data_IF_310953330896
#
_entry.id   IF_310953330896
#
_cell.length_a   1.000
_cell.length_b   1.000
_cell.length_c   1.000
_cell.angle_alpha   90.00
_cell.angle_beta   90.00
_cell.angle_gamma   90.00
#
_symmetry.space_group_name_H-M   'P 1'
#
loop_
_entity.id
_entity.type
_entity.pdbx_description
1 polymer ?
#
# COMPACT_ATOMS: atom_id res chain seq x y z
N UNK A 1 40.49 -27.22 0.01
CA UNK A 1 39.32 -26.29 -0.25
C UNK A 1 38.61 -25.82 -1.15
N UNK A 2 37.58 -27.13 -1.97
CA UNK A 2 37.32 -26.53 -3.25
C UNK A 2 36.15 -25.00 -3.33
N UNK A 3 36.71 -24.36 -4.06
CA UNK A 3 35.50 -23.15 -4.56
C UNK A 3 34.12 -23.90 -4.61
N UNK A 4 33.39 -23.66 -4.30
CA UNK A 4 31.83 -24.28 -4.20
C UNK A 4 31.65 -23.32 -5.70
N UNK A 5 31.64 -23.78 -6.73
CA UNK A 5 31.03 -23.59 -7.78
C UNK A 5 29.54 -22.76 -7.35
N UNK A 6 29.28 -22.01 -7.26
CA UNK A 6 28.06 -20.96 -7.33
C UNK A 6 27.23 -21.27 -8.80
N UNK A 7 26.88 -22.53 -8.88
CA UNK A 7 25.83 -22.64 -10.56
C UNK A 7 24.66 -22.21 -10.69
N UNK A 8 24.66 -21.18 -10.96
CA UNK A 8 23.52 -20.00 -11.36
C UNK A 8 23.88 -19.56 -12.99
N UNK A 9 24.71 -20.69 -13.27
CA UNK A 9 24.54 -20.35 -14.83
C UNK A 9 22.94 -19.88 -15.64
N UNK A 10 23.55 -17.97 -15.61
CA UNK A 10 22.23 -16.79 -15.73
C UNK A 10 21.26 -17.79 -16.80
N UNK A 11 20.70 -18.18 -16.97
CA UNK A 11 19.56 -18.40 -18.20
C UNK A 11 19.19 -17.49 -18.23
N UNK A 12 18.74 -17.01 -19.40
CA UNK A 12 18.07 -15.30 -19.41
C UNK A 12 16.07 -16.06 -19.06
N UNK A 13 15.72 -15.35 -17.97
CA UNK A 13 14.30 -15.97 -17.94
C UNK A 13 13.50 -15.70 -19.19
N UNK A 14 12.67 -16.88 -19.05
CA UNK A 14 11.91 -17.14 -19.92
C UNK A 14 10.58 -15.43 -20.29
N UNK A 15 10.30 -15.10 -21.19
CA UNK A 15 9.90 -13.83 -21.52
C UNK A 15 8.44 -14.64 -21.99
N UNK A 16 7.09 -14.29 -21.41
CA UNK A 16 5.53 -14.60 -22.30
C UNK A 16 5.27 -13.60 -22.19
N UNK A 17 4.58 -13.59 -23.77
CA UNK A 17 3.32 -12.40 -24.07
C UNK A 17 2.29 -12.40 -22.76
N UNK A 18 1.49 -11.60 -22.72
CA UNK A 18 0.47 -11.62 -21.81
C UNK A 18 -0.58 -12.34 -22.03
N UNK A 19 -0.81 -13.21 -20.77
CA UNK A 19 -2.01 -14.14 -20.61
C UNK A 19 -1.58 -15.33 -21.60
N UNK A 20 0.27 -15.44 -21.60
CA UNK A 20 0.44 -16.54 -22.33
C UNK A 20 1.07 -17.63 -21.83
N UNK A 21 1.61 -17.26 -20.22
CA UNK A 21 2.35 -18.34 -19.28
C UNK A 21 1.42 -19.58 -19.01
N UNK A 22 2.33 -20.62 -19.39
CA UNK A 22 1.72 -21.75 -18.51
C UNK A 22 1.03 -21.57 -17.10
N UNK A 23 0.05 -22.60 -16.73
CA UNK A 23 -0.88 -22.65 -15.81
C UNK A 23 0.03 -22.46 -14.63
N UNK A 24 1.63 -23.84 -14.38
CA UNK A 24 1.83 -23.26 -12.87
C UNK A 24 2.93 -22.45 -12.33
N UNK A 25 3.37 -21.46 -13.76
CA UNK A 25 3.66 -20.57 -13.69
C UNK A 25 3.01 -19.06 -12.79
N UNK A 26 2.96 -19.00 -11.75
CA UNK A 26 1.97 -17.70 -11.06
C UNK A 26 3.04 -16.83 -10.73
N UNK A 27 2.05 -15.54 -11.23
CA UNK A 27 2.37 -14.12 -9.82
C UNK A 27 2.40 -14.36 -8.28
N UNK A 28 3.14 -13.54 -7.72
CA UNK A 28 3.30 -13.57 -6.58
C UNK A 28 2.16 -13.33 -5.70
N UNK A 29 1.16 -12.53 -6.37
CA UNK A 29 -0.03 -12.11 -6.18
C UNK A 29 -1.08 -13.37 -6.44
N UNK A 30 -0.93 -14.08 -7.77
CA UNK A 30 -1.78 -14.91 -7.57
C UNK A 30 -1.24 -16.47 -6.47
N UNK A 31 -0.01 -16.55 -5.84
CA UNK A 31 0.20 -17.45 -5.23
C UNK A 31 -0.08 -16.81 -3.74
N UNK A 32 -0.31 -15.83 -3.37
CA UNK A 32 -1.19 -15.49 -2.14
C UNK A 32 -2.54 -15.55 -2.26
N UNK A 33 -2.83 -15.26 -3.03
CA UNK A 33 -4.77 -15.61 -3.37
C UNK A 33 -4.97 -17.14 -2.87
N UNK A 34 -3.86 -17.85 -3.54
CA UNK A 34 -4.15 -19.42 -2.81
C UNK A 34 -3.21 -19.95 -1.99
N UNK A 35 -2.98 -18.60 -1.09
CA UNK A 35 -2.45 -19.38 0.59
C UNK A 35 -1.09 -20.02 0.50
N UNK A 36 0.31 -19.66 -0.86
CA UNK A 36 1.28 -20.11 -1.36
C UNK A 36 2.03 -18.81 -1.35
N UNK A 37 3.14 -19.08 -1.03
CA UNK A 37 4.47 -18.58 -1.19
C UNK A 37 5.69 -19.07 -1.89
N UNK A 38 6.52 -18.13 -2.65
CA UNK A 38 7.60 -18.94 -3.42
C UNK A 38 8.70 -19.74 -2.73
N UNK A 39 8.78 -19.88 -1.01
CA UNK A 39 9.47 -20.29 -0.92
C UNK A 39 10.89 -20.30 -0.69
N UNK A 40 11.39 -18.39 -1.32
CA UNK A 40 12.92 -18.46 -1.33
C UNK A 40 13.17 -18.62 -2.59
N UNK A 41 12.47 -19.08 -3.86
CA UNK A 41 13.06 -19.13 -5.08
C UNK A 41 13.24 -18.15 -5.80
N UNK A 42 14.19 -17.60 -6.34
CA UNK A 42 13.83 -16.96 -7.69
C UNK A 42 12.88 -16.79 -8.64
N UNK A 43 12.61 -15.85 -9.26
CA UNK A 43 11.66 -15.66 -10.16
C UNK A 43 12.61 -16.57 -11.72
N UNK A 44 11.67 -17.69 -12.36
CA UNK A 44 11.78 -18.54 -13.12
C UNK A 44 11.64 -18.09 -15.04
N UNK A 45 10.40 -17.04 -14.22
CA UNK A 45 9.86 -16.74 -16.22
C UNK A 45 9.57 -15.04 -15.54
N UNK A 46 9.37 -14.31 -16.93
CA UNK A 46 8.58 -13.20 -16.83
C UNK A 46 7.66 -13.07 -17.66
N UNK A 47 6.61 -12.38 -17.52
CA UNK A 47 5.42 -11.75 -18.52
C UNK A 47 5.98 -10.19 -19.00
N UNK A 48 5.69 -9.67 -19.65
CA UNK A 48 5.58 -8.62 -20.65
C UNK A 48 4.48 -7.69 -21.09
N UNK A 49 3.87 -6.83 -20.54
CA UNK A 49 2.50 -5.80 -20.88
C UNK A 49 2.97 -4.52 -21.68
N UNK A 50 2.35 -4.21 -22.13
CA UNK A 50 2.58 -2.46 -22.40
C UNK A 50 1.41 -1.84 -21.87
N UNK A 51 1.15 -0.73 -21.01
CA UNK A 51 0.32 -0.11 -20.51
C UNK A 51 0.72 1.71 -20.45
N UNK A 52 -0.85 2.17 -21.13
CA UNK A 52 -0.04 3.61 -21.38
C UNK A 52 1.37 4.17 -22.23
N UNK A 53 1.59 3.30 -23.16
CA UNK A 53 3.12 3.40 -23.47
C UNK A 53 4.18 2.93 -22.72
N UNK A 54 3.67 1.95 -21.55
CA UNK A 54 5.17 2.15 -20.75
C UNK A 54 5.05 0.41 -20.74
N UNK A 55 6.64 -0.15 -20.96
CA UNK A 55 6.69 -1.72 -20.84
C UNK A 55 6.63 -1.81 -18.97
N UNK A 56 6.04 -2.79 -18.52
CA UNK A 56 5.49 -3.36 -17.41
C UNK A 56 6.11 -5.25 -17.75
N UNK A 57 6.98 -5.18 -16.43
CA UNK A 57 7.41 -6.63 -16.28
C UNK A 57 6.56 -7.39 -15.00
N UNK A 58 6.63 -8.57 -15.05
CA UNK A 58 5.66 -9.37 -13.93
C UNK A 58 6.68 -10.56 -13.82
N UNK A 59 7.26 -10.84 -12.30
CA UNK A 59 8.19 -11.85 -12.11
C UNK A 59 6.86 -13.03 -12.33
N UNK A 60 7.46 -14.63 -13.05
CA UNK A 60 6.39 -15.21 -12.52
C UNK A 60 7.35 -16.39 -11.43
N UNK A 61 6.81 -17.86 -11.07
CA UNK A 61 7.30 -18.25 -9.84
C UNK A 61 6.43 -19.67 -9.98
N UNK A 62 7.11 -20.85 -10.00
CA UNK A 62 6.99 -21.91 -10.25
C UNK A 62 5.62 -22.20 -9.30
N UNK A 63 4.68 -22.40 -9.12
CA UNK A 63 3.59 -22.97 -8.19
C UNK A 63 3.82 -24.39 -7.39
N UNK A 64 4.42 -25.06 -8.29
CA UNK A 64 5.20 -26.56 -8.21
C UNK A 64 5.74 -26.95 -6.61
N UNK A 65 6.79 -25.51 -7.08
CA UNK A 65 7.88 -25.18 -5.59
C UNK A 65 7.42 -24.42 -4.59
N UNK A 66 6.24 -23.74 -4.85
CA UNK A 66 5.25 -22.77 -3.55
C UNK A 66 5.10 -23.61 -2.28
N UNK A 67 5.42 -23.01 -1.00
CA UNK A 67 5.40 -23.49 0.16
C UNK A 67 4.12 -23.07 0.81
N UNK A 68 3.36 -23.42 1.69
CA UNK A 68 2.26 -22.64 1.93
C UNK A 68 3.15 -21.79 2.83
N UNK A 69 2.00 -20.46 2.67
CA UNK A 69 2.36 -18.76 3.25
C UNK A 69 2.17 -19.06 4.80
N UNK A 70 2.71 -18.82 5.41
CA UNK A 70 3.12 -18.70 6.95
C UNK A 70 1.85 -17.57 7.29
N UNK A 71 1.41 -17.92 8.38
CA UNK A 71 0.08 -17.34 9.29
C UNK A 71 1.13 -16.36 10.21
N UNK A 72 0.62 -15.14 10.44
CA UNK A 72 1.21 -14.61 11.36
C UNK A 72 -0.15 -15.24 12.83
N UNK A 73 0.70 -15.06 14.47
CA UNK A 73 -0.06 -15.77 15.54
C UNK A 73 -0.69 -14.43 16.15
N UNK A 74 -2.13 -14.34 16.61
CA UNK A 74 -2.59 -13.20 17.07
C UNK A 74 -1.99 -12.76 17.95
N UNK A 75 -0.94 -12.78 19.14
CA UNK A 75 0.02 -11.96 19.01
C UNK A 75 1.16 -11.27 18.29
N UNK A 76 1.44 -11.61 17.09
CA UNK A 76 2.19 -10.77 16.41
C UNK A 76 1.28 -9.81 15.48
N UNK A 77 0.37 -10.37 15.43
CA UNK A 77 -0.72 -9.25 14.79
C UNK A 77 -1.13 -8.01 15.46
N UNK A 78 -1.23 -8.49 16.88
CA UNK A 78 -1.07 -7.23 18.16
C UNK A 78 -0.22 -6.55 18.21
N UNK A 79 1.42 -6.60 17.98
CA UNK A 79 2.24 -5.95 18.25
C UNK A 79 2.80 -5.47 16.80
N UNK A 80 2.11 -5.73 15.60
CA UNK A 80 2.29 -5.04 14.07
C UNK A 80 1.35 -4.12 14.22
N UNK A 81 0.33 -3.99 15.06
CA UNK A 81 -1.18 -2.81 15.49
C UNK A 81 -0.29 -2.14 16.23
N UNK A 82 0.11 -2.24 17.00
CA UNK A 82 1.10 -1.24 18.28
C UNK A 82 2.04 -0.78 17.43
N UNK A 83 2.23 -1.27 16.73
CA UNK A 83 3.63 -0.42 15.88
C UNK A 83 3.60 0.61 14.57
N UNK A 84 2.04 -0.10 14.23
CA UNK A 84 1.71 0.57 12.85
C UNK A 84 0.68 2.15 13.77
N UNK A 85 0.31 1.83 15.04
CA UNK A 85 -0.47 2.68 15.61
C UNK A 85 0.73 4.06 16.11
N UNK A 86 1.79 3.39 16.77
CA UNK A 86 2.85 4.54 16.90
C UNK A 86 3.29 4.89 15.32
N UNK A 87 3.73 4.71 14.56
CA UNK A 87 3.72 5.39 13.36
C UNK A 87 3.25 6.36 13.11
N UNK A 88 2.14 6.21 12.85
CA UNK A 88 0.66 7.07 12.47
C UNK A 88 0.67 8.68 13.59
N UNK A 89 0.81 7.98 14.56
CA UNK A 89 0.93 9.07 16.04
C UNK A 89 2.14 10.21 15.74
N UNK A 90 3.28 9.65 15.54
CA UNK A 90 4.74 10.23 15.18
C UNK A 90 4.72 11.08 13.89
N UNK A 91 3.73 9.65 13.17
CA UNK A 91 3.16 10.79 11.30
C UNK A 91 2.50 12.13 11.66
N UNK A 92 1.56 12.28 12.24
CA UNK A 92 0.80 13.38 12.56
C UNK A 92 1.33 14.55 13.65
N UNK A 93 2.35 14.20 14.35
CA UNK A 93 3.04 14.95 15.75
C UNK A 93 3.87 16.08 14.27
N UNK A 94 4.68 15.18 13.88
CA UNK A 94 4.99 16.25 12.31
C UNK A 94 4.27 16.88 11.49
N UNK A 95 2.98 16.59 11.72
CA UNK A 95 2.02 17.66 10.56
C UNK A 95 0.95 18.56 11.53
N UNK A 96 1.95 18.58 12.84
CA UNK A 96 1.06 19.55 13.92
C UNK A 96 0.26 19.18 14.98
N UNK A 97 -0.72 17.74 14.65
CA UNK A 97 -1.67 16.98 15.16
C UNK A 97 -0.97 16.62 16.23
N UNK A 98 -1.67 16.90 17.34
CA UNK A 98 -1.18 15.93 18.85
C UNK A 98 -1.78 15.00 19.19
N UNK A 99 -0.97 14.13 19.79
CA UNK A 99 -1.30 12.39 20.01
C UNK A 99 -2.69 11.85 20.66
N UNK A 100 -3.19 12.84 21.64
CA UNK A 100 -4.38 12.95 22.28
C UNK A 100 -5.69 13.13 21.52
N UNK A 101 -5.09 14.33 20.30
CA UNK A 101 -6.05 14.66 19.34
C UNK A 101 -6.82 13.17 18.29
N UNK A 102 -5.90 12.86 18.22
CA UNK A 102 -5.61 11.36 17.38
C UNK A 102 -6.23 9.84 18.27
N UNK A 103 -6.75 10.06 19.43
CA UNK A 103 -7.61 9.14 20.32
C UNK A 103 -8.95 10.10 20.75
N UNK A 104 -8.80 11.05 20.73
CA UNK A 104 -10.26 11.61 20.71
C UNK A 104 -11.38 10.88 20.69
N UNK A 105 -12.60 9.90 20.82
CA UNK A 105 -13.67 9.27 20.48
C UNK A 105 -14.56 10.39 20.21
N UNK A 106 -14.72 11.72 20.81
CA UNK A 106 -15.37 12.66 20.68
C UNK A 106 -15.23 13.45 19.61
N UNK A 107 -15.27 12.70 17.87
CA UNK A 107 -15.51 13.13 16.50
C UNK A 107 -16.92 14.38 16.84
N UNK A 108 -16.52 15.46 16.66
CA UNK A 108 -17.74 16.80 16.73
C UNK A 108 -18.51 16.35 15.41
N UNK A 109 -18.68 15.57 14.82
CA UNK A 109 -19.14 14.87 13.63
C UNK A 109 -18.54 15.50 12.41
N UNK A 110 -18.73 15.24 11.06
CA UNK A 110 -18.27 16.42 10.08
C UNK A 110 -19.07 17.69 10.07
N UNK A 111 -17.80 18.57 10.12
CA UNK A 111 -18.40 20.58 10.12
C UNK A 111 -19.61 20.47 9.12
N UNK A 112 -19.92 19.62 7.92
CA UNK A 112 -21.14 19.94 7.32
C UNK A 112 -22.69 19.62 7.59
N UNK A 113 -22.57 19.04 8.78
CA UNK A 113 -23.75 18.90 9.44
C UNK A 113 -23.99 19.09 10.45
N UNK A 114 -23.06 20.94 11.18
CA UNK A 114 -23.02 21.70 11.90
C UNK A 114 -23.72 22.89 11.12
N UNK A 115 -24.61 23.61 11.25
CA UNK A 115 -25.10 24.85 10.47
C UNK A 115 -24.35 25.96 11.50
N UNK A 116 -23.32 26.17 11.47
CA UNK A 116 -22.51 27.47 12.35
C UNK A 116 -23.89 28.54 12.56
N UNK A 117 -23.86 29.16 14.02
CA UNK A 117 -24.86 30.14 14.23
C UNK A 117 -23.98 31.16 14.11
N UNK A 118 -24.61 31.85 12.41
CA UNK A 118 -24.43 33.26 11.96
C UNK A 118 -24.14 34.24 13.09
N UNK A 119 -22.59 34.43 13.20
CA UNK A 119 -22.36 35.72 14.19
C UNK A 119 -23.32 37.35 12.92
N UNK A 120 -24.51 36.99 13.87
CA UNK A 120 -24.81 38.71 13.50
C UNK A 120 -24.19 40.10 14.20
N UNK A 121 -23.69 40.03 13.20
CA UNK A 121 -22.91 41.59 13.84
C UNK A 121 -22.00 41.94 12.33
N UNK A 122 -22.50 42.84 11.84
CA UNK A 122 -22.04 44.47 11.30
C UNK A 122 -22.47 44.64 9.97
N UNK A 123 -23.87 44.81 10.46
CA UNK A 123 -24.69 46.59 9.99
C UNK A 123 -23.73 47.42 10.25
N UNK A 124 -22.40 47.83 9.11
CA UNK A 124 -22.21 49.29 9.22
C UNK A 124 -22.74 49.44 7.65
N UNK A 125 -23.65 50.95 8.24
CA UNK A 125 -23.93 51.29 6.50
C UNK A 125 -22.50 51.96 5.90
N UNK A 126 -22.58 51.38 4.35
CA UNK A 126 -21.89 52.25 3.33
C UNK A 126 -22.39 53.31 3.24
N UNK A 127 -22.53 54.35 4.05
CA UNK A 127 -22.90 55.39 3.19
C UNK A 127 -22.33 56.09 2.47
N UNK A 128 -22.66 56.30 0.96
CA UNK A 128 -22.07 56.86 -0.43
C UNK A 128 -22.87 57.83 -0.34
N UNK A 129 -21.76 59.10 0.29
CA UNK A 129 -22.14 60.37 -0.31
C UNK A 129 -22.20 60.87 -1.27
N UNK A 130 -22.95 61.61 -2.00
CA UNK A 130 -23.44 62.23 -3.45
C UNK A 130 -22.46 63.17 -3.31
N UNK A 131 -21.75 62.98 -4.11
CA UNK A 131 -21.08 64.45 -4.73
C UNK A 131 -22.24 65.57 -5.35
N UNK A 132 -22.36 66.60 -5.06
CA UNK A 132 -22.87 67.81 -5.98
C UNK A 132 -21.76 69.07 -6.25
#
# INVERSE_FOLDING_TARGET
MAPLETASETAEPQIYAWKTAPAHLMTRRQLRAAGLAPGGHAPVAQTETKRFGRRLLTYLYDSRLAVPKRTATPAQLAAVAKAIREHQARAAERHGYARDELTTTEAPGPGWTSIPETTTAHEEAITMSDTT
#
